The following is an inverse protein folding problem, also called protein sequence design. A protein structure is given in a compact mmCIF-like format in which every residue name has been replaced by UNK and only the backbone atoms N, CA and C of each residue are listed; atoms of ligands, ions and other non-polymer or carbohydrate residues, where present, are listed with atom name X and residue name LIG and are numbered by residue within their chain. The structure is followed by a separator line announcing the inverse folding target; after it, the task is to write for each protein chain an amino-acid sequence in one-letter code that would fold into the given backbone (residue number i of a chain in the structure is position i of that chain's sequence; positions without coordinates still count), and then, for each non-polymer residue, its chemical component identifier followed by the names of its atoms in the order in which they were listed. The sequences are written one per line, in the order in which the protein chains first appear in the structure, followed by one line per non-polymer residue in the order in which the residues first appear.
data_IF_860655723003
#
_entry.id   IF_860655723003
#
_cell.length_a   1.000
_cell.length_b   1.000
_cell.length_c   1.000
_cell.angle_alpha   90.00
_cell.angle_beta   90.00
_cell.angle_gamma   90.00
#
_symmetry.space_group_name_H-M   'P 1'
#
loop_
_entity.id
_entity.type
_entity.pdbx_description
1 polymer ?
#
# COMPACT_ATOMS: atom_id res chain seq x y z
N UNK A 1 -7.58 -12.32 -0.95
CA UNK A 1 -7.67 -11.88 -2.43
C UNK A 1 -6.59 -12.58 -3.06
N UNK A 2 -5.28 -12.93 -2.74
CA UNK A 2 -3.75 -12.82 -3.43
C UNK A 2 -4.41 -14.56 -4.20
N UNK A 3 -5.31 -15.41 -3.62
CA UNK A 3 -5.63 -16.89 -4.36
C UNK A 3 -6.69 -16.21 -5.95
N UNK A 4 -7.24 -15.31 -5.34
CA UNK A 4 -8.26 -15.40 -6.76
C UNK A 4 -7.74 -14.27 -7.81
N UNK A 5 -6.53 -13.60 -7.60
CA UNK A 5 -5.23 -12.69 -8.62
C UNK A 5 -5.13 -13.55 -9.84
N UNK A 6 -4.14 -14.83 -8.55
CA UNK A 6 -2.99 -15.90 -9.57
C UNK A 6 -3.91 -16.48 -10.92
N UNK A 7 -5.35 -17.03 -10.26
CA UNK A 7 -6.05 -17.43 -11.34
C UNK A 7 -6.15 -16.73 -12.61
N UNK A 8 -6.29 -15.50 -12.35
CA UNK A 8 -6.75 -14.30 -13.54
C UNK A 8 -5.22 -13.50 -13.79
N UNK A 9 -3.90 -14.17 -13.38
CA UNK A 9 -2.47 -13.37 -14.03
C UNK A 9 -2.79 -13.88 -15.84
N UNK A 10 -1.75 -12.73 -16.52
CA UNK A 10 -1.39 -13.34 -17.48
C UNK A 10 -0.09 -14.30 -17.28
N UNK A 11 0.18 -14.69 -18.47
CA UNK A 11 1.82 -15.81 -18.65
C UNK A 11 2.53 -14.71 -18.37
N UNK A 12 3.77 -14.80 -17.69
CA UNK A 12 4.88 -13.66 -17.32
C UNK A 12 4.15 -12.64 -16.59
N UNK A 13 3.01 -12.69 -15.57
CA UNK A 13 2.44 -11.66 -15.10
C UNK A 13 3.59 -10.81 -13.20
N UNK A 14 3.38 -9.97 -13.24
CA UNK A 14 4.00 -9.48 -11.70
C UNK A 14 3.62 -8.86 -11.11
N UNK A 15 3.46 -9.52 -9.76
CA UNK A 15 3.42 -8.94 -7.98
C UNK A 15 4.40 -8.74 -7.58
N UNK A 16 4.00 -6.81 -7.58
CA UNK A 16 4.91 -6.21 -6.60
C UNK A 16 4.47 -6.85 -4.98
N UNK A 17 5.42 -6.92 -3.98
CA UNK A 17 4.46 -7.61 -2.70
C UNK A 17 5.10 -6.57 -2.03
N UNK A 18 4.15 -5.61 -1.43
CA UNK A 18 4.22 -4.01 -1.09
C UNK A 18 4.25 -4.65 0.33
N UNK A 19 2.96 -5.52 0.95
CA UNK A 19 2.44 -5.87 2.24
C UNK A 19 0.92 -6.34 1.88
N UNK A 20 0.84 -7.02 3.47
CA UNK A 20 -0.64 -8.09 3.17
C UNK A 20 -1.69 -7.57 4.42
N UNK A 21 -2.15 -6.68 4.27
CA UNK A 21 -2.60 -6.05 5.72
C UNK A 21 -3.67 -6.74 5.91
N UNK A 22 -4.22 -7.21 5.66
CA UNK A 22 -5.34 -8.53 6.05
C UNK A 22 -4.58 -9.28 6.90
N UNK A 23 -3.92 -9.82 6.78
CA UNK A 23 -3.05 -10.64 7.57
C UNK A 23 -2.57 -9.83 9.01
N UNK A 24 -2.63 -8.64 9.27
CA UNK A 24 -1.40 -8.01 10.04
C UNK A 24 -1.78 -8.27 11.93
N UNK A 25 -3.39 -7.99 11.93
CA UNK A 25 -4.12 -8.66 12.94
C UNK A 25 -4.38 -10.08 13.28
N UNK A 26 -4.19 -11.05 12.55
CA UNK A 26 -4.79 -12.06 13.02
C UNK A 26 -3.88 -12.89 13.61
N UNK A 27 -4.45 -13.37 14.55
CA UNK A 27 -3.32 -14.80 15.20
C UNK A 27 -2.86 -15.93 14.58
N UNK A 28 -3.36 -16.38 13.43
CA UNK A 28 -2.40 -17.18 12.62
C UNK A 28 -2.94 -17.03 11.31
N UNK A 29 -1.89 -16.47 10.37
CA UNK A 29 -1.76 -15.80 9.05
C UNK A 29 -2.67 -17.04 8.62
N UNK A 30 -3.37 -16.72 7.12
CA UNK A 30 -3.78 -17.64 6.13
C UNK A 30 -3.54 -18.01 5.12
N UNK A 31 -3.45 -19.36 5.00
CA UNK A 31 -2.45 -20.39 3.97
C UNK A 31 -2.62 -19.50 2.35
N UNK A 32 -1.80 -19.07 1.78
CA UNK A 32 -1.75 -19.14 0.27
C UNK A 32 -1.63 -20.12 -0.65
N UNK A 33 -2.97 -20.32 -1.30
CA UNK A 33 -3.57 -21.62 -2.00
C UNK A 33 -3.26 -21.22 -3.48
N UNK A 34 -2.83 -22.27 -4.61
CA UNK A 34 -2.82 -21.81 -5.45
C UNK A 34 -1.63 -21.09 -5.93
N UNK A 35 -0.42 -21.93 -5.61
CA UNK A 35 0.78 -21.70 -5.52
C UNK A 35 1.26 -21.82 -7.03
N UNK A 36 0.73 -23.36 -7.60
CA UNK A 36 1.09 -24.08 -8.73
C UNK A 36 0.51 -22.61 -10.30
N UNK A 37 0.02 -21.59 -10.18
CA UNK A 37 0.18 -20.61 -10.95
C UNK A 37 1.09 -20.00 -11.11
N UNK A 38 1.84 -19.88 -9.89
CA UNK A 38 3.02 -19.01 -10.12
C UNK A 38 3.97 -19.69 -10.76
N UNK A 39 4.06 -21.05 -11.47
CA UNK A 39 4.70 -21.86 -12.33
C UNK A 39 4.31 -21.80 -13.79
N UNK A 40 2.41 -22.04 -13.65
CA UNK A 40 2.27 -22.57 -14.68
C UNK A 40 2.07 -21.04 -15.50
N UNK A 41 2.27 -20.06 -15.30
CA UNK A 41 2.34 -18.75 -15.89
C UNK A 41 3.46 -17.96 -15.69
N UNK A 42 4.61 -19.04 -14.92
CA UNK A 42 5.67 -17.93 -14.86
C UNK A 42 5.74 -16.72 -14.19
N UNK A 43 4.64 -16.42 -13.49
CA UNK A 43 4.65 -15.33 -12.68
C UNK A 43 6.25 -14.65 -11.40
N UNK A 44 6.35 -13.44 -11.68
CA UNK A 44 7.35 -12.72 -10.74
C UNK A 44 6.60 -12.53 -9.56
N UNK A 45 7.22 -12.53 -8.43
CA UNK A 45 6.32 -12.47 -7.26
C UNK A 45 7.02 -12.04 -6.33
N UNK A 46 7.76 -10.62 -6.22
CA UNK A 46 8.84 -10.23 -5.35
C UNK A 46 8.30 -8.89 -4.64
N UNK A 47 9.05 -9.32 -3.22
CA UNK A 47 9.13 -8.20 -2.09
C UNK A 47 9.67 -7.02 -2.13
N UNK A 48 9.74 -6.26 -1.54
CA UNK A 48 10.45 -4.85 -1.48
C UNK A 48 10.47 -4.24 -0.23
N UNK A 49 10.98 -3.25 -0.16
CA UNK A 49 10.76 -2.08 0.92
C UNK A 49 11.48 -0.97 0.26
N UNK A 50 10.37 0.21 0.72
CA UNK A 50 10.33 1.78 0.47
C UNK A 50 12.19 2.41 0.84
N UNK A 51 12.72 1.49 2.01
CA UNK A 51 14.03 2.18 2.45
C UNK A 51 15.15 1.28 1.89
N UNK A 52 15.00 0.52 1.24
CA UNK A 52 16.02 0.39 -0.04
C UNK A 52 15.97 1.33 -1.31
N UNK A 53 15.26 2.02 -1.77
CA UNK A 53 14.92 2.70 -2.52
C UNK A 53 15.40 4.46 -2.06
N UNK A 54 15.31 4.58 -1.06
CA UNK A 54 15.80 5.93 -0.70
C UNK A 54 16.80 6.92 -1.36
N UNK A 55 17.77 6.44 -1.97
CA UNK A 55 19.04 6.72 -3.15
C UNK A 55 17.80 7.40 -4.19
N UNK A 56 16.66 6.97 -4.54
CA UNK A 56 16.07 7.11 -5.11
C UNK A 56 14.75 8.68 -5.41
N UNK A 57 14.94 9.02 -4.31
CA UNK A 57 14.00 9.81 -3.34
C UNK A 57 14.01 11.53 -4.18
N UNK A 58 15.35 11.91 -4.37
CA UNK A 58 15.25 13.18 -5.06
C UNK A 58 14.92 13.02 -6.32
N UNK A 59 15.18 12.01 -7.12
CA UNK A 59 14.41 12.38 -8.38
C UNK A 59 13.29 11.86 -7.99
N UNK A 60 12.34 11.15 -7.31
CA UNK A 60 10.77 10.98 -7.19
C UNK A 60 10.25 12.13 -7.22
N UNK A 61 10.71 12.89 -5.68
CA UNK A 61 10.09 14.44 -5.54
C UNK A 61 10.33 15.42 -6.52
N UNK A 62 11.48 15.20 -7.62
CA UNK A 62 11.12 16.39 -8.43
C UNK A 62 9.77 15.81 -9.73
N UNK A 63 9.88 14.49 -9.75
CA UNK A 63 9.34 14.22 -11.09
C UNK A 63 7.23 14.25 -10.17
N UNK A 64 7.46 13.63 -9.00
CA UNK A 64 5.95 14.26 -8.17
C UNK A 64 5.56 15.36 -7.81
N UNK A 65 6.70 16.34 -7.26
CA UNK A 65 6.33 17.55 -7.23
C UNK A 65 5.54 18.36 -8.57
N UNK A 66 6.57 18.03 -9.43
CA UNK A 66 5.95 18.79 -10.85
C UNK A 66 4.49 18.44 -11.43
N UNK A 67 4.33 17.02 -11.09
CA UNK A 67 2.76 16.17 -11.37
C UNK A 67 2.03 16.88 -10.35
N UNK A 68 2.31 17.01 -9.50
CA UNK A 68 1.07 17.68 -8.07
C UNK A 68 0.44 19.08 -8.84
N UNK A 69 1.74 20.12 -9.09
CA UNK A 69 1.63 21.69 -9.82
C UNK A 69 0.66 21.20 -10.82
N UNK A 70 1.45 20.75 -11.73
CA UNK A 70 0.42 20.45 -12.79
C UNK A 70 -0.94 19.68 -12.70
N UNK A 71 -1.20 19.09 -11.81
CA UNK A 71 -2.43 18.67 -11.67
C UNK A 71 -2.97 17.30 -12.38
N UNK A 72 -1.46 17.06 -12.86
CA UNK A 72 -1.37 15.53 -13.31
C UNK A 72 -1.46 14.14 -12.13
N UNK A 73 -1.32 15.06 -10.85
CA UNK A 73 -1.13 13.73 -10.15
C UNK A 73 -2.35 14.47 -8.84
N UNK A 74 -3.39 13.86 -8.17
CA UNK A 74 -3.30 14.23 -7.09
C UNK A 74 -3.71 13.14 -5.76
N UNK A 75 -4.52 13.98 -4.88
CA UNK A 75 -4.32 12.84 -3.74
C UNK A 75 -5.01 13.23 -2.51
N UNK A 76 -5.89 12.06 -2.14
CA UNK A 76 -6.68 12.42 -1.02
C UNK A 76 -6.40 11.81 0.37
N UNK A 77 -6.84 12.98 1.60
CA UNK A 77 -6.17 13.00 2.87
C UNK A 77 -7.32 12.89 3.71
N UNK A 78 -7.64 11.70 4.56
CA UNK A 78 -8.77 12.03 5.85
C UNK A 78 -7.78 12.19 6.70
N UNK A 79 -8.62 13.50 7.52
CA UNK A 79 -7.60 14.19 8.33
C UNK A 79 -8.44 14.23 9.75
N UNK A 80 -7.51 13.80 11.21
CA UNK A 80 -7.99 14.12 12.11
C UNK A 80 -7.53 15.08 13.03
N UNK A 81 -8.50 15.84 13.42
CA UNK A 81 -7.82 16.84 14.55
C UNK A 81 -7.55 16.47 15.94
N UNK A 82 -6.52 16.87 16.22
CA UNK A 82 -5.62 16.37 17.33
C UNK A 82 -5.08 15.32 17.58
N UNK A 83 -3.65 15.21 18.57
CA UNK A 83 -3.13 13.90 18.88
C UNK A 83 -4.01 12.87 19.45
N UNK A 84 -5.00 13.33 20.29
CA UNK A 84 -6.30 12.93 20.99
C UNK A 84 -7.08 11.92 20.24
N UNK A 85 -6.83 11.86 18.89
CA UNK A 85 -7.59 11.45 17.93
C UNK A 85 -6.38 10.00 17.15
N UNK A 86 -5.30 10.39 17.59
CA UNK A 86 -4.90 9.41 16.82
C UNK A 86 -4.92 7.80 16.74
N UNK A 87 -5.25 7.21 18.20
CA UNK A 87 -5.51 5.86 18.43
C UNK A 87 -6.05 5.64 17.47
N UNK A 88 -7.74 6.66 17.41
CA UNK A 88 -8.85 5.74 17.01
C UNK A 88 -8.33 6.16 15.25
N UNK A 89 -7.73 6.68 14.41
CA UNK A 89 -7.30 6.95 13.07
C UNK A 89 -6.24 5.90 12.67
N UNK A 90 -5.61 5.49 13.82
CA UNK A 90 -4.96 4.55 13.73
C UNK A 90 -5.44 3.27 13.64
N UNK A 91 -6.56 2.75 14.23
CA UNK A 91 -7.56 1.73 14.69
C UNK A 91 -7.93 1.18 13.25
N UNK A 92 -8.67 3.01 12.74
CA UNK A 92 -9.60 2.61 11.89
C UNK A 92 -8.83 2.01 10.81
N UNK A 93 -7.62 2.51 10.27
CA UNK A 93 -7.55 1.83 8.98
C UNK A 93 -7.24 0.49 8.89
N UNK A 94 -7.56 -0.27 9.85
CA UNK A 94 -7.49 -1.35 9.91
C UNK A 94 -8.85 -1.92 9.59
N UNK A 95 -9.75 -1.25 9.57
CA UNK A 95 -10.94 -1.76 9.40
C UNK A 95 -11.62 -0.57 8.41
N UNK A 96 -10.57 -0.21 7.56
CA UNK A 96 -10.89 0.35 5.98
C UNK A 96 -11.89 1.99 6.28
N UNK A 97 -11.66 2.71 7.66
CA UNK A 97 -12.78 3.46 8.05
C UNK A 97 -12.39 5.04 7.19
N UNK A 98 -11.28 4.87 7.04
CA UNK A 98 -9.85 6.17 6.27
C UNK A 98 -10.64 5.60 4.98
N UNK A 99 -10.83 6.96 4.45
CA UNK A 99 -10.91 7.45 2.98
C UNK A 99 -9.98 7.82 2.48
N UNK A 100 -8.72 7.64 1.97
CA UNK A 100 -7.35 7.89 1.69
C UNK A 100 -6.40 8.04 2.79
N UNK A 101 -5.42 8.67 2.57
CA UNK A 101 -4.07 8.70 3.18
C UNK A 101 -4.71 9.48 5.10
N UNK A 102 -4.70 8.11 5.71
CA UNK A 102 -5.41 9.03 7.22
C UNK A 102 -4.27 9.85 7.51
N UNK A 103 -4.42 11.32 8.12
CA UNK A 103 -3.14 11.76 8.92
C UNK A 103 -4.01 12.11 9.98
N UNK A 104 -3.18 12.97 11.18
CA UNK A 104 -3.57 13.59 12.34
C UNK A 104 -2.91 14.69 12.20
N UNK A 105 -3.99 15.81 12.52
CA UNK A 105 -2.82 17.19 12.54
C UNK A 105 -3.17 17.74 14.17
N UNK A 106 -1.49 17.68 14.65
CA UNK A 106 -1.55 17.92 16.01
C UNK A 106 -1.97 19.37 16.76
N UNK A 107 -1.00 20.31 15.60
CA UNK A 107 -1.17 21.72 15.56
C UNK A 107 -1.36 22.28 14.00
N UNK A 108 -1.92 23.73 14.40
CA UNK A 108 -2.00 24.28 13.24
C UNK A 108 -1.54 25.50 12.96
N UNK A 109 -0.51 26.04 12.40
CA UNK A 109 0.34 27.08 12.59
C UNK A 109 -0.96 28.21 12.40
#
# INVERSE_FOLDING_TARGET
MLDAVRLNMRIRGRIAVCGMISQYNLEKSEGVHNLMQVVGKRIRMEGFLAGDFYHQYPKFLELVMRAIKEGKLVYVEDIAEGLEKAPSALVGIFTGQNVGKQLVVIARE
#
